data_IF_628188474278
#
_entry.id   IF_628188474278
#
_cell.length_a   1.000
_cell.length_b   1.000
_cell.length_c   1.000
_cell.angle_alpha   90.00
_cell.angle_beta   90.00
_cell.angle_gamma   90.00
#
_symmetry.space_group_name_H-M   'P 1'
#
loop_
_entity.id
_entity.type
_entity.pdbx_description
1 polymer ?
#
# COMPACT_ATOMS: atom_id res chain seq x y z
N UNK A 1 2.78 36.69 -11.35
CA UNK A 1 1.94 36.07 -11.97
C UNK A 1 2.41 35.12 -13.03
N UNK A 2 1.58 33.83 -12.63
CA UNK A 2 1.35 32.32 -13.46
C UNK A 2 -0.21 32.00 -12.69
N UNK A 3 -1.12 32.05 -13.74
CA UNK A 3 -2.12 31.20 -13.00
C UNK A 3 -2.19 29.89 -13.15
N UNK A 4 -3.37 29.16 -12.20
CA UNK A 4 -3.70 27.80 -12.69
C UNK A 4 -5.32 27.74 -12.10
N UNK A 5 -5.67 28.12 -13.07
CA UNK A 5 -7.10 27.73 -14.01
C UNK A 5 -6.99 25.93 -13.99
N UNK A 6 -7.97 25.04 -13.56
CA UNK A 6 -8.49 23.62 -14.46
C UNK A 6 -9.90 22.97 -13.77
N UNK A 7 -10.06 23.57 -13.88
CA UNK A 7 -11.95 22.68 -13.72
C UNK A 7 -12.00 22.22 -14.74
N UNK A 8 -11.92 20.56 -14.46
CA UNK A 8 -13.17 19.79 -14.96
C UNK A 8 -14.05 19.20 -14.02
N UNK A 9 -15.32 19.34 -14.82
CA UNK A 9 -16.83 18.92 -13.90
C UNK A 9 -17.09 17.83 -15.05
N UNK A 10 -18.17 17.53 -14.74
CA UNK A 10 -19.30 16.60 -15.98
C UNK A 10 -18.71 15.18 -16.06
N UNK A 11 -19.17 13.69 -16.03
CA UNK A 11 -20.81 13.52 -15.76
C UNK A 11 -21.62 12.72 -15.67
N UNK A 12 -22.80 12.44 -14.73
CA UNK A 12 -24.19 12.49 -15.00
C UNK A 12 -24.58 11.09 -15.46
N UNK A 13 -25.35 10.22 -14.99
CA UNK A 13 -26.47 9.43 -15.50
C UNK A 13 -26.60 7.88 -15.33
N UNK A 14 -27.74 7.66 -14.40
CA UNK A 14 -28.67 6.23 -14.54
C UNK A 14 -28.59 4.41 -14.82
N UNK A 15 -28.71 3.69 -14.38
CA UNK A 15 -29.55 3.05 -14.28
C UNK A 15 -30.04 2.40 -13.15
N UNK A 16 -31.75 1.57 -12.79
CA UNK A 16 -32.21 1.73 -13.40
C UNK A 16 -33.56 0.70 -12.67
N UNK A 17 -34.83 1.21 -12.79
CA UNK A 17 -35.69 0.54 -11.32
C UNK A 17 -36.26 -0.56 -11.67
N UNK A 18 -37.55 -1.29 -11.26
CA UNK A 18 -38.35 -2.47 -10.97
C UNK A 18 -37.53 -3.60 -10.93
N UNK A 19 -38.16 -4.74 -9.13
CA UNK A 19 -39.49 -5.11 -10.13
C UNK A 19 -39.87 -5.97 -8.50
N UNK A 20 -40.92 -6.01 -7.86
CA UNK A 20 -41.72 -6.80 -6.69
C UNK A 20 -41.86 -7.99 -7.27
N UNK A 21 -41.27 -9.18 -6.58
CA UNK A 21 -42.55 -10.42 -6.38
C UNK A 21 -42.14 -10.92 -4.97
N UNK A 22 -43.27 -11.44 -4.56
CA UNK A 22 -43.50 -12.62 -3.63
C UNK A 22 -43.34 -13.64 -3.86
N UNK A 23 -42.66 -14.58 -3.05
CA UNK A 23 -42.56 -16.03 -3.13
C UNK A 23 -41.53 -17.09 -2.20
N UNK A 24 -42.47 -17.18 -1.39
CA UNK A 24 -42.52 -18.78 -0.86
C UNK A 24 -41.22 -19.47 -0.54
N UNK A 25 -41.27 -20.47 0.63
CA UNK A 25 -40.89 -21.13 2.09
C UNK A 25 -40.01 -22.76 1.26
N UNK A 26 -39.06 -22.54 1.99
CA UNK A 26 -38.36 -23.97 2.33
C UNK A 26 -37.14 -24.53 1.52
N UNK A 27 -35.89 -23.94 1.90
CA UNK A 27 -34.22 -24.93 2.20
C UNK A 27 -34.06 -25.16 3.03
N UNK A 28 -34.08 -25.95 3.90
CA UNK A 28 -32.73 -26.72 5.25
C UNK A 28 -32.04 -26.53 4.28
N UNK A 29 -30.25 -26.29 4.21
CA UNK A 29 -29.41 -26.57 4.50
C UNK A 29 -28.27 -25.90 4.19
N UNK A 30 -27.61 -26.41 5.37
CA UNK A 30 -26.27 -25.91 5.56
C UNK A 30 -24.98 -25.29 4.62
N UNK A 31 -24.29 -24.58 5.28
CA UNK A 31 -23.04 -23.58 4.79
C UNK A 31 -23.03 -22.86 4.33
N UNK A 32 -23.54 -21.35 4.82
CA UNK A 32 -23.57 -19.92 4.47
C UNK A 32 -22.14 -19.30 4.86
N UNK A 33 -21.36 -19.99 5.81
CA UNK A 33 -20.51 -19.33 6.56
C UNK A 33 -18.94 -18.90 6.12
N UNK A 34 -19.10 -18.63 4.47
CA UNK A 34 -17.39 -18.72 4.11
C UNK A 34 -17.45 -17.33 3.61
N UNK A 35 -18.62 -17.16 2.87
CA UNK A 35 -18.41 -15.42 2.23
C UNK A 35 -18.15 -14.49 2.48
N UNK A 36 -17.64 -14.33 4.18
CA UNK A 36 -16.96 -13.16 4.75
C UNK A 36 -15.56 -12.97 4.81
N UNK A 37 -14.85 -14.24 4.98
CA UNK A 37 -13.49 -14.35 4.82
C UNK A 37 -12.70 -13.24 3.49
N UNK A 38 -13.94 -13.31 2.29
CA UNK A 38 -13.15 -12.96 1.38
C UNK A 38 -13.07 -11.71 1.44
N UNK A 39 -14.01 -10.65 1.32
CA UNK A 39 -13.67 -9.60 1.75
C UNK A 39 -12.94 -9.14 2.68
N UNK A 40 -12.17 -9.26 4.05
CA UNK A 40 -11.59 -9.02 4.26
C UNK A 40 -9.86 -9.41 4.22
N UNK A 41 -9.84 -10.39 3.49
CA UNK A 41 -8.79 -10.43 2.92
C UNK A 41 -8.34 -9.59 1.48
N UNK A 42 -9.56 -9.07 0.99
CA UNK A 42 -8.85 -8.21 -0.40
C UNK A 42 -8.53 -7.14 0.44
N UNK A 43 -9.25 -6.61 1.13
CA UNK A 43 -9.33 -5.04 1.79
C UNK A 43 -7.69 -5.44 2.34
N UNK A 44 -7.35 -6.25 2.99
CA UNK A 44 -5.85 -6.17 3.15
C UNK A 44 -4.85 -6.23 2.28
N UNK A 45 -5.13 -7.14 1.12
CA UNK A 45 -4.20 -6.99 -0.22
C UNK A 45 -4.29 -5.45 -0.79
N UNK A 46 -4.88 -4.80 -0.86
CA UNK A 46 -5.35 -3.22 -0.70
C UNK A 46 -4.65 -2.12 -0.30
N UNK A 47 -4.40 -2.99 1.18
CA UNK A 47 -3.80 -1.89 2.21
C UNK A 47 -2.29 -2.51 2.11
N UNK A 48 -2.00 -3.42 1.48
CA UNK A 48 -0.42 -3.86 1.40
C UNK A 48 0.27 -3.85 -0.07
N UNK A 49 -0.91 -3.26 -1.19
CA UNK A 49 -0.29 -2.89 -2.14
C UNK A 49 -0.11 -1.42 -2.39
N UNK A 50 -1.17 -0.78 -1.24
CA UNK A 50 -0.51 1.30 -0.99
C UNK A 50 0.13 0.97 -0.06
N UNK A 51 0.53 0.67 0.87
CA UNK A 51 1.89 0.28 1.52
C UNK A 51 2.92 0.21 0.74
N UNK A 52 3.15 -0.59 -0.04
CA UNK A 52 4.20 -0.91 -0.89
C UNK A 52 4.58 0.49 -2.19
N UNK A 53 3.28 0.70 -2.43
CA UNK A 53 3.63 2.12 -3.34
C UNK A 53 3.87 3.14 -2.45
N UNK A 54 3.46 3.42 -1.12
CA UNK A 54 4.25 4.59 -0.43
C UNK A 54 5.66 3.95 0.19
N UNK A 55 6.27 2.66 0.31
CA UNK A 55 7.25 2.52 0.56
C UNK A 55 8.11 2.92 -0.81
N UNK A 56 7.76 2.75 -1.80
CA UNK A 56 8.63 3.71 -3.31
C UNK A 56 8.71 4.86 -3.05
N UNK A 57 7.33 5.76 -2.96
CA UNK A 57 7.11 7.29 -2.82
C UNK A 57 8.09 7.61 -1.74
N UNK A 58 8.68 7.30 -0.49
CA UNK A 58 9.25 7.44 0.66
C UNK A 58 10.96 7.21 0.48
N UNK A 59 11.03 6.12 -0.59
CA UNK A 59 12.28 6.17 -0.64
C UNK A 59 12.98 7.02 -1.80
N UNK A 60 12.13 7.50 -2.99
CA UNK A 60 12.78 8.38 -3.81
C UNK A 60 12.75 9.97 -2.78
N UNK A 61 11.55 10.17 -1.71
CA UNK A 61 11.97 11.42 -1.38
C UNK A 61 12.99 11.50 -0.69
N UNK A 62 13.52 10.09 0.45
CA UNK A 62 14.93 10.47 1.00
C UNK A 62 15.66 10.68 0.28
N UNK A 63 15.81 10.03 -0.97
CA UNK A 63 16.97 9.89 -2.08
C UNK A 63 17.05 11.41 -2.31
N UNK A 64 15.74 12.09 -2.88
CA UNK A 64 16.28 13.70 -3.15
C UNK A 64 16.67 14.59 -2.01
N UNK A 65 16.03 14.45 -0.92
CA UNK A 65 16.18 15.10 0.47
C UNK A 65 17.82 14.75 0.49
N UNK A 66 18.40 13.80 0.64
CA UNK A 66 19.89 13.81 0.43
C UNK A 66 20.67 13.81 -0.70
N UNK A 67 20.25 14.10 -1.86
CA UNK A 67 20.63 15.01 -2.53
C UNK A 67 20.67 16.52 -2.93
N UNK A 68 19.60 17.40 -2.00
CA UNK A 68 19.44 18.49 -1.83
C UNK A 68 20.31 19.25 -0.92
N UNK A 69 20.41 17.89 0.20
CA UNK A 69 21.47 18.00 1.07
C UNK A 69 23.26 18.52 0.59
N UNK A 70 23.64 17.52 -0.09
CA UNK A 70 24.50 17.49 -1.17
C UNK A 70 25.21 18.48 -1.98
N UNK A 71 23.96 18.86 -2.54
CA UNK A 71 23.83 20.28 -3.77
C UNK A 71 24.37 21.37 -2.89
N UNK A 72 23.12 21.83 -2.05
CA UNK A 72 23.69 23.28 -1.08
C UNK A 72 25.09 23.04 -0.20
N UNK A 73 25.75 22.13 -0.07
CA UNK A 73 26.94 21.14 -0.08
C UNK A 73 27.61 22.23 -0.74
N UNK A 74 27.56 21.71 -2.33
CA UNK A 74 28.18 22.20 -3.37
C UNK A 74 28.18 23.54 -3.56
N UNK A 75 27.06 24.08 -3.27
CA UNK A 75 26.94 25.38 -3.24
C UNK A 75 27.44 26.21 -1.97
N UNK A 76 28.00 25.86 -1.03
CA UNK A 76 28.66 26.21 -0.14
C UNK A 76 26.99 26.92 0.96
N UNK A 77 25.91 26.87 0.42
CA UNK A 77 25.10 27.21 1.31
C UNK A 77 24.73 26.12 3.03
N UNK A 78 25.23 24.94 2.70
CA UNK A 78 25.13 24.43 3.96
C UNK A 78 26.62 23.42 3.77
N UNK A 79 27.62 23.90 4.92
CA UNK A 79 28.61 23.12 4.96
C UNK A 79 28.01 21.35 5.68
N UNK A 80 28.64 20.68 5.06
CA UNK A 80 28.58 19.07 5.51
C UNK A 80 29.78 18.86 5.98
N UNK A 81 30.30 18.00 7.09
CA UNK A 81 31.57 17.76 7.41
C UNK A 81 31.72 16.47 6.74
N UNK A 82 32.69 15.39 6.64
CA UNK A 82 33.23 14.70 5.56
C UNK A 82 32.33 13.39 6.09
N UNK A 83 32.61 12.95 7.07
CA UNK A 83 31.44 12.16 7.50
C UNK A 83 30.07 12.09 6.99
N UNK A 84 29.39 13.20 7.55
CA UNK A 84 28.10 13.62 7.25
C UNK A 84 27.57 13.65 5.31
N UNK A 85 29.10 14.05 4.77
CA UNK A 85 29.06 14.08 3.27
C UNK A 85 29.37 11.91 2.83
N UNK A 86 30.39 11.41 3.21
CA UNK A 86 30.27 10.33 2.91
C UNK A 86 29.02 9.71 3.15
N UNK A 87 28.11 9.96 4.54
CA UNK A 87 27.05 9.07 5.03
C UNK A 87 25.95 9.00 4.29
N UNK A 88 25.75 10.72 3.62
CA UNK A 88 24.51 10.98 2.69
C UNK A 88 24.87 10.52 1.32
N UNK A 89 25.87 10.30 0.71
CA UNK A 89 26.31 9.75 -0.47
C UNK A 89 25.91 8.25 -0.57
N UNK A 90 26.34 7.25 0.35
CA UNK A 90 25.86 5.71 0.79
C UNK A 90 24.73 6.39 0.75
N UNK A 91 23.89 6.67 1.45
CA UNK A 91 22.46 6.38 1.96
C UNK A 91 22.01 6.76 0.52
N UNK A 92 22.27 7.46 -0.57
CA UNK A 92 21.73 7.61 -2.10
C UNK A 92 21.82 6.16 -2.48
N UNK A 93 23.32 5.82 -2.63
CA UNK A 93 23.31 4.37 -3.63
C UNK A 93 22.54 3.46 -2.98
N UNK A 94 22.61 3.49 -1.56
CA UNK A 94 21.49 2.30 -1.21
C UNK A 94 19.92 2.61 -1.11
N UNK A 95 19.38 3.57 -1.02
CA UNK A 95 18.22 3.48 -0.66
C UNK A 95 17.74 3.72 -2.39
N UNK A 96 18.37 3.75 -3.62
CA UNK A 96 18.62 3.76 -5.09
C UNK A 96 18.19 2.12 -5.32
N UNK A 97 19.27 1.46 -4.87
CA UNK A 97 19.42 0.32 -4.74
C UNK A 97 17.92 -0.76 -4.33
N UNK A 98 17.78 -0.41 -3.18
CA UNK A 98 16.40 -0.77 -3.04
C UNK A 98 14.89 -0.22 -3.73
N UNK A 99 15.30 1.09 -4.17
CA UNK A 99 14.24 1.39 -5.22
C UNK A 99 14.11 1.13 -6.19
N UNK A 100 15.10 0.76 -7.28
CA UNK A 100 15.34 -0.52 -8.34
C UNK A 100 15.00 -1.56 -7.68
N UNK A 101 15.20 -2.74 -7.24
CA UNK A 101 14.82 -3.77 -6.14
C UNK A 101 13.22 -3.61 -6.57
N UNK A 102 12.58 -2.59 -5.94
CA UNK A 102 11.34 -2.54 -5.98
C UNK A 102 10.38 -1.83 -6.88
N UNK A 103 11.31 -1.56 -7.85
CA UNK A 103 10.69 -1.13 -9.58
C UNK A 103 10.79 -2.32 -10.66
N UNK A 104 11.93 -3.04 -10.13
CA UNK A 104 12.06 -4.19 -11.14
C UNK A 104 11.39 -5.29 -10.59
N UNK A 105 10.52 -5.65 -9.58
CA UNK A 105 9.93 -6.81 -9.36
C UNK A 105 8.30 -6.56 -10.30
N UNK A 106 7.93 -7.57 -10.99
CA UNK A 106 7.14 -7.93 -12.04
C UNK A 106 5.93 -7.98 -10.81
N UNK A 107 4.33 -7.54 -11.62
CA UNK A 107 3.23 -7.16 -10.76
C UNK A 107 2.81 -9.00 -10.15
N UNK A 108 3.09 -9.96 -11.31
CA UNK A 108 2.97 -11.48 -11.04
C UNK A 108 3.57 -11.40 -9.32
N UNK A 109 4.94 -11.27 -9.28
CA UNK A 109 6.15 -11.36 -7.78
C UNK A 109 5.42 -10.38 -6.78
N UNK A 110 5.02 -9.20 -6.91
CA UNK A 110 4.34 -8.24 -6.27
C UNK A 110 2.73 -8.92 -5.86
N UNK A 111 2.27 -9.64 -6.37
CA UNK A 111 1.15 -9.97 -6.01
C UNK A 111 1.32 -11.31 -4.66
N UNK A 112 2.44 -12.35 -5.84
CA UNK A 112 2.81 -13.34 -4.96
C UNK A 112 2.48 -12.87 -3.55
N UNK A 113 3.81 -11.98 -3.42
CA UNK A 113 5.00 -11.09 -1.75
C UNK A 113 3.34 -10.95 -1.24
N UNK A 114 2.36 -9.89 -1.55
CA UNK A 114 1.22 -9.82 -0.85
C UNK A 114 0.42 -10.79 -0.45
N UNK A 115 0.12 -11.85 -1.17
CA UNK A 115 -1.23 -12.96 -1.07
C UNK A 115 -0.19 -13.65 0.09
N UNK A 116 1.00 -14.04 0.31
CA UNK A 116 2.23 -14.61 0.88
C UNK A 116 1.77 -13.43 2.41
N UNK A 117 2.17 -12.18 2.45
CA UNK A 117 1.55 -11.05 3.63
C UNK A 117 0.04 -11.43 4.48
N UNK A 118 -0.80 -11.67 3.33
CA UNK A 118 -1.86 -11.69 3.56
C UNK A 118 -2.44 -13.01 4.61
N UNK A 119 -1.78 -13.98 4.16
CA UNK A 119 -1.89 -15.18 4.70
C UNK A 119 -1.40 -15.45 6.21
N UNK A 120 -0.12 -14.94 6.24
CA UNK A 120 0.61 -14.66 7.25
C UNK A 120 -0.39 -13.69 8.66
N UNK A 121 -0.99 -12.67 8.23
CA UNK A 121 -1.45 -11.72 8.62
C UNK A 121 -2.80 -12.34 9.35
N UNK A 122 -3.38 -13.35 8.50
CA UNK A 122 -4.42 -14.12 8.57
C UNK A 122 -4.10 -15.42 10.18
N UNK A 123 -3.27 -16.00 9.71
CA UNK A 123 -2.91 -16.74 10.80
C UNK A 123 -2.00 -16.46 12.22
N UNK A 124 -1.56 -15.15 12.02
CA UNK A 124 -1.34 -14.42 13.20
C UNK A 124 -3.05 -13.80 14.03
N UNK A 125 -4.07 -13.47 13.39
CA UNK A 125 -5.17 -13.14 13.60
C UNK A 125 -6.11 -14.08 14.56
N UNK A 126 -5.82 -15.16 13.70
CA UNK A 126 -6.75 -16.67 14.43
C UNK A 126 -5.59 -16.92 15.64
N UNK A 127 -4.46 -16.68 15.40
CA UNK A 127 -3.79 -17.19 17.10
C UNK A 127 -3.82 -16.71 18.18
N UNK A 128 -4.33 -15.18 17.73
CA UNK A 128 -4.83 -14.02 18.55
C UNK A 128 -5.93 -14.39 19.24
N UNK A 129 -6.92 -14.40 18.40
CA UNK A 129 -8.75 -15.02 19.06
C UNK A 129 -8.03 -16.31 19.87
N UNK A 130 -7.62 -16.92 19.14
CA UNK A 130 -7.34 -18.36 20.32
C UNK A 130 -6.49 -18.19 21.77
N UNK A 131 -6.01 -17.05 21.88
CA UNK A 131 -5.35 -16.61 23.24
C UNK A 131 -6.42 -15.96 24.34
N UNK A 132 -7.17 -15.17 23.11
CA UNK A 132 -8.16 -14.27 23.63
C UNK A 132 -9.42 -14.85 24.39
N UNK A 133 -9.39 -16.60 23.76
CA UNK A 133 -10.63 -17.01 24.16
C UNK A 133 -10.46 -18.32 25.52
N UNK A 134 -8.56 -18.42 25.48
CA UNK A 134 -8.19 -19.46 27.00
C UNK A 134 -8.69 -18.58 28.20
N UNK A 135 -8.54 -17.00 28.05
CA UNK A 135 -8.32 -16.21 29.04
C UNK A 135 -9.80 -15.78 30.17
N UNK A 136 -10.73 -16.37 29.26
CA UNK A 136 -12.27 -16.26 30.07
C UNK A 136 -13.18 -17.34 30.23
#
# INVERSE_FOLDING_TARGET
MRVFMSIVLLSIISTGLAAERSGDRRSRGARSGHRRAGGDNERMADMLRERHEQRKEKMADMIEERKSKLADHKTGRKLLDDEEHARFSRQIVNFGRKLDQLNSMSDAEREEMIGHEVDMMDRMKDRERDMFRRDL
#
